data_IF_021946765527
#
_entry.id   IF_021946765527
#
_cell.length_a   1.000
_cell.length_b   1.000
_cell.length_c   1.000
_cell.angle_alpha   90.00
_cell.angle_beta   90.00
_cell.angle_gamma   90.00
#
_symmetry.space_group_name_H-M   'P 1'
#
loop_
_entity.id
_entity.type
_entity.pdbx_description
1 polymer ?
#
# COMPACT_ATOMS: atom_id res chain seq x y z
N UNK A 1 11.13 -17.54 7.29
CA UNK A 1 11.57 -16.14 7.90
C UNK A 1 10.81 -15.96 8.63
N UNK A 2 10.77 -15.39 10.22
CA UNK A 2 9.95 -14.45 11.42
C UNK A 2 9.75 -13.84 10.97
N UNK A 3 8.32 -12.70 11.49
CA UNK A 3 7.77 -11.42 11.49
C UNK A 3 9.10 -10.73 11.69
N UNK A 4 9.77 -10.93 12.58
CA UNK A 4 10.72 -9.80 12.88
C UNK A 4 11.86 -9.57 11.42
N UNK A 5 12.41 -10.17 11.13
CA UNK A 5 13.17 -10.17 9.85
C UNK A 5 12.48 -9.33 8.37
N UNK A 6 10.93 -9.59 8.65
CA UNK A 6 9.87 -8.88 7.91
C UNK A 6 10.29 -7.41 8.03
N UNK A 7 10.01 -7.42 9.46
CA UNK A 7 9.66 -5.44 10.05
C UNK A 7 11.12 -5.11 9.64
N UNK A 8 12.02 -5.67 9.94
CA UNK A 8 13.59 -5.40 10.11
C UNK A 8 13.80 -4.64 8.09
N UNK A 9 13.47 -5.45 7.42
CA UNK A 9 13.32 -5.03 5.71
C UNK A 9 12.34 -4.13 5.30
N UNK A 10 11.01 -4.10 5.67
CA UNK A 10 10.22 -2.41 5.95
C UNK A 10 10.71 -1.37 6.32
N UNK A 11 11.07 -1.32 7.69
CA UNK A 11 12.54 -0.41 8.48
C UNK A 11 13.01 -0.22 7.41
N UNK A 12 14.02 -0.81 6.99
CA UNK A 12 14.81 -0.67 6.29
C UNK A 12 14.49 -0.14 4.56
N UNK A 13 13.68 -0.43 4.32
CA UNK A 13 12.69 0.27 3.24
C UNK A 13 12.38 1.70 2.84
N UNK A 14 11.62 1.80 3.92
CA UNK A 14 10.68 2.74 4.53
C UNK A 14 11.80 4.13 4.92
N UNK A 15 13.26 3.80 5.37
CA UNK A 15 13.87 4.42 5.73
C UNK A 15 15.04 5.12 4.39
N UNK A 16 15.46 4.10 3.63
CA UNK A 16 15.76 4.66 2.65
C UNK A 16 15.10 5.32 1.64
N UNK A 17 14.13 5.21 1.47
CA UNK A 17 13.03 6.11 0.38
C UNK A 17 12.43 7.49 1.00
N UNK A 18 13.06 7.24 2.25
CA UNK A 18 11.83 8.49 3.32
C UNK A 18 12.06 8.55 5.06
N UNK A 19 13.32 9.17 4.73
CA UNK A 19 14.14 8.87 6.39
C UNK A 19 13.16 9.93 7.24
N UNK A 20 13.60 8.76 8.29
CA UNK A 20 12.78 9.36 9.55
C UNK A 20 11.35 9.48 9.56
N UNK A 21 10.66 8.66 8.90
CA UNK A 21 9.31 8.00 8.71
C UNK A 21 8.63 6.62 9.04
N UNK A 22 10.39 6.12 9.49
CA UNK A 22 9.11 4.87 10.05
C UNK A 22 8.49 4.95 11.41
N UNK A 23 7.37 4.45 11.74
CA UNK A 23 6.61 3.93 13.24
C UNK A 23 6.66 2.75 13.14
N UNK A 24 6.34 2.01 14.47
CA UNK A 24 6.03 1.27 15.51
C UNK A 24 5.10 1.38 15.81
N UNK A 25 3.78 0.56 15.14
CA UNK A 25 2.85 0.59 15.74
C UNK A 25 2.24 -0.58 16.03
N UNK A 26 2.36 -1.10 16.92
CA UNK A 26 1.87 -2.21 17.79
C UNK A 26 0.34 -2.48 17.85
N UNK A 27 -0.61 -3.01 16.96
CA UNK A 27 -1.88 -3.27 17.20
C UNK A 27 -2.77 -4.36 17.03
N UNK A 28 -2.90 -5.34 18.04
CA UNK A 28 -4.16 -6.33 17.42
C UNK A 28 -3.16 -7.62 16.89
N UNK A 29 -3.33 -8.10 15.86
CA UNK A 29 -2.80 -9.06 15.18
C UNK A 29 -2.01 -8.68 13.71
N UNK A 30 -1.37 -6.86 13.88
CA UNK A 30 -0.44 -6.66 13.14
C UNK A 30 1.09 -6.55 14.11
N UNK A 31 2.11 -5.89 13.51
CA UNK A 31 3.27 -6.04 14.26
C UNK A 31 4.36 -4.92 13.95
N UNK A 32 3.97 -4.11 12.81
CA UNK A 32 4.51 -2.97 12.19
C UNK A 32 3.63 -2.23 10.95
N UNK A 33 3.58 -1.04 11.10
CA UNK A 33 3.06 -0.22 10.26
C UNK A 33 3.74 0.83 9.70
N UNK A 34 4.83 1.64 8.89
CA UNK A 34 4.98 3.00 8.97
C UNK A 34 4.22 3.58 7.63
N UNK A 35 3.91 5.04 7.46
CA UNK A 35 2.84 6.12 7.11
C UNK A 35 4.18 6.73 6.57
N UNK A 36 3.99 6.77 5.22
CA UNK A 36 4.67 7.50 4.37
C UNK A 36 4.08 8.53 3.45
N UNK A 37 4.03 9.74 3.45
CA UNK A 37 3.58 11.03 2.38
C UNK A 37 1.60 10.13 2.77
N UNK A 38 1.34 9.30 1.42
CA UNK A 38 0.04 9.02 0.99
C UNK A 38 0.24 7.81 1.37
N UNK A 39 0.97 6.96 1.28
CA UNK A 39 1.42 5.58 1.33
C UNK A 39 1.56 5.01 2.93
N UNK A 40 1.17 3.80 2.95
CA UNK A 40 1.27 3.12 4.13
C UNK A 40 1.80 2.04 3.95
N UNK A 41 2.64 1.44 4.65
CA UNK A 41 3.39 0.38 4.00
C UNK A 41 2.72 -0.55 5.81
N UNK A 42 3.22 -1.96 5.73
CA UNK A 42 2.73 -3.01 7.01
C UNK A 42 3.03 -3.76 6.53
N UNK A 43 3.78 -4.91 8.05
CA UNK A 43 3.49 -6.18 7.63
C UNK A 43 2.74 -6.66 8.72
N UNK A 44 1.83 -7.59 8.03
CA UNK A 44 0.49 -8.24 8.69
C UNK A 44 0.78 -9.87 8.69
N UNK A 45 0.54 -10.38 10.35
CA UNK A 45 -0.03 -11.36 10.17
C UNK A 45 -1.02 -11.99 9.59
N UNK A 46 -1.40 -13.05 8.95
CA UNK A 46 -2.76 -13.00 8.96
C UNK A 46 -3.58 -13.55 9.77
N UNK A 47 -4.89 -13.47 9.89
CA UNK A 47 -5.61 -14.02 10.94
C UNK A 47 -5.72 -15.81 10.55
N UNK A 48 -5.77 -16.58 11.88
CA UNK A 48 -5.04 -17.97 11.68
C UNK A 48 -6.84 -18.17 10.70
N UNK A 49 -6.26 -19.01 9.79
CA UNK A 49 -7.48 -19.80 8.58
C UNK A 49 -7.69 -19.16 7.76
N UNK A 50 -7.20 -17.56 7.54
CA UNK A 50 -7.68 -16.80 6.16
C UNK A 50 -6.67 -16.72 5.18
N UNK A 51 -5.35 -16.45 5.26
CA UNK A 51 -4.49 -16.86 4.51
C UNK A 51 -3.40 -17.77 4.98
N UNK A 52 -2.64 -18.89 4.23
CA UNK A 52 -1.44 -19.44 4.70
C UNK A 52 -0.19 -18.71 5.37
N UNK A 53 0.01 -17.56 5.09
CA UNK A 53 1.58 -17.30 5.32
C UNK A 53 1.58 -16.06 5.60
N UNK A 54 2.49 -15.31 5.97
CA UNK A 54 2.99 -13.91 6.65
C UNK A 54 3.34 -13.15 5.13
N UNK A 55 2.66 -11.47 4.91
CA UNK A 55 3.36 -11.23 3.86
C UNK A 55 3.51 -9.15 4.05
N UNK A 56 4.19 -8.78 3.45
CA UNK A 56 4.18 -7.48 3.37
C UNK A 56 3.29 -6.71 2.31
N UNK A 57 2.81 -6.00 3.14
CA UNK A 57 1.84 -4.78 2.60
C UNK A 57 2.10 -4.01 2.51
N UNK A 58 1.41 -3.48 0.91
CA UNK A 58 1.77 -1.66 0.88
C UNK A 58 0.63 -1.37 0.37
N UNK A 59 0.19 -0.09 0.48
CA UNK A 59 -1.17 0.47 0.35
C UNK A 59 -0.79 1.97 0.05
N UNK A 60 -1.27 2.55 -0.87
CA UNK A 60 -1.14 3.68 -1.49
C UNK A 60 -2.00 4.58 -1.71
N UNK A 61 -2.48 5.46 -1.28
CA UNK A 61 -4.15 6.63 -1.16
C UNK A 61 -3.25 6.78 -2.81
N UNK A 62 -4.34 7.12 -3.58
CA UNK A 62 -4.48 7.76 -5.06
C UNK A 62 -5.27 8.94 -5.19
N UNK A 63 -6.29 8.73 -4.83
CA UNK A 63 -7.49 9.25 -4.23
C UNK A 63 -8.81 9.37 -3.59
N UNK A 64 -9.28 10.33 -2.80
CA UNK A 64 -10.34 10.15 -1.79
C UNK A 64 -11.25 11.08 -1.82
N UNK A 65 -11.93 11.03 -1.33
CA UNK A 65 -13.90 11.95 -0.93
C UNK A 65 -13.97 12.10 -2.30
N UNK A 66 -14.10 11.20 -3.37
CA UNK A 66 -15.19 11.19 -4.35
C UNK A 66 -16.49 10.46 -4.72
N UNK A 67 -17.40 10.78 -5.36
CA UNK A 67 -18.61 10.33 -5.43
C UNK A 67 -18.72 9.56 -6.27
N UNK A 68 -18.37 8.09 -6.05
CA UNK A 68 -18.88 6.52 -6.38
C UNK A 68 -19.52 6.68 -7.95
N UNK A 69 -19.19 6.59 -9.17
CA UNK A 69 -19.94 6.27 -10.28
C UNK A 69 -18.89 5.48 -11.13
N UNK A 70 -19.65 5.21 -12.43
CA UNK A 70 -19.14 4.32 -13.17
C UNK A 70 -17.87 4.75 -14.08
N UNK A 71 -17.76 5.93 -14.03
CA UNK A 71 -16.33 6.13 -14.63
C UNK A 71 -15.01 6.09 -13.62
N UNK A 72 -15.43 6.02 -12.15
CA UNK A 72 -13.96 5.67 -11.31
C UNK A 72 -13.70 4.12 -11.67
N UNK A 73 -14.71 3.21 -11.38
CA UNK A 73 -14.97 1.99 -12.55
C UNK A 73 -13.49 2.06 -13.39
N UNK A 74 -13.97 2.56 -14.58
CA UNK A 74 -13.31 2.65 -15.65
C UNK A 74 -12.27 3.03 -15.52
N UNK A 75 -11.94 3.96 -14.44
CA UNK A 75 -10.41 4.32 -14.45
C UNK A 75 -9.71 3.22 -13.73
N UNK A 76 -9.76 2.94 -12.63
CA UNK A 76 -9.59 1.74 -11.81
C UNK A 76 -8.98 0.29 -12.59
N UNK A 77 -10.24 0.28 -13.62
CA UNK A 77 -9.84 -0.99 -14.42
C UNK A 77 -8.85 -0.70 -15.51
N UNK A 78 -8.79 0.80 -16.03
CA UNK A 78 -7.62 0.85 -17.07
C UNK A 78 -6.38 0.68 -15.81
N UNK A 79 -5.88 1.10 -14.86
CA UNK A 79 -4.97 1.15 -14.26
C UNK A 79 -4.12 -0.11 -14.01
N UNK A 80 -5.58 -0.82 -13.42
CA UNK A 80 -5.29 -2.40 -13.35
C UNK A 80 -4.86 -3.34 -14.83
N UNK A 81 -4.84 -3.08 -15.87
CA UNK A 81 -4.33 -3.12 -17.27
C UNK A 81 -2.83 -2.93 -17.22
N UNK A 82 -2.37 -1.97 -16.74
CA UNK A 82 -1.14 -1.17 -17.43
C UNK A 82 -0.28 -1.63 -15.69
N UNK A 83 -1.25 -2.06 -14.80
CA UNK A 83 -0.32 -2.01 -13.57
C UNK A 83 0.93 -3.17 -13.91
N UNK A 84 2.13 -3.15 -13.42
CA UNK A 84 2.86 -4.06 -13.45
C UNK A 84 3.42 -4.97 -11.91
N UNK A 85 2.71 -4.63 -11.15
CA UNK A 85 2.67 -5.20 -9.55
C UNK A 85 1.41 -4.45 -9.01
N UNK A 86 0.93 -4.92 -8.34
CA UNK A 86 -0.08 -4.68 -7.62
C UNK A 86 -1.55 -4.39 -7.79
N UNK A 87 -2.33 -4.27 -7.05
CA UNK A 87 -3.83 -4.04 -7.91
C UNK A 87 -4.38 -2.19 -7.17
N UNK A 88 -5.31 -2.10 -8.55
CA UNK A 88 -5.80 -0.55 -7.72
C UNK A 88 -7.13 -1.34 -7.39
N UNK A 89 -7.85 -0.57 -6.57
CA UNK A 89 -9.28 -0.89 -6.24
C UNK A 89 -9.76 0.44 -5.60
N UNK A 90 -11.41 0.81 -5.68
CA UNK A 90 -12.28 1.30 -4.81
C UNK A 90 -12.63 0.68 -3.61
N UNK A 91 -12.22 1.51 -2.54
CA UNK A 91 -12.78 1.09 -1.22
C UNK A 91 -13.58 2.44 -0.86
N UNK A 92 -15.23 1.59 -0.80
CA UNK A 92 -16.20 2.62 -0.66
C UNK A 92 -16.40 3.03 1.10
N UNK A 93 -16.28 4.69 1.03
CA UNK A 93 -16.34 5.48 2.04
C UNK A 93 -18.00 5.69 2.90
N UNK A 94 -18.22 6.31 3.77
CA UNK A 94 -19.50 6.97 4.16
C UNK A 94 -20.13 7.37 3.33
N UNK A 95 -21.84 7.70 3.10
CA UNK A 95 -22.29 8.43 1.92
C UNK A 95 -22.03 8.55 0.85
N UNK A 96 -21.62 6.83 0.05
CA UNK A 96 -21.42 7.02 -1.01
C UNK A 96 -19.56 7.89 -1.54
N UNK A 97 -18.95 8.15 -0.51
CA UNK A 97 -17.77 8.62 -0.44
C UNK A 97 -17.25 7.44 -1.16
N UNK A 98 -15.90 7.79 -1.98
CA UNK A 98 -15.14 6.43 -2.07
C UNK A 98 -13.49 7.30 -2.43
N UNK A 99 -12.60 6.10 -2.16
CA UNK A 99 -11.19 5.94 -2.19
C UNK A 99 -10.68 5.07 -3.01
N UNK A 100 -9.89 5.66 -3.76
CA UNK A 100 -8.75 5.02 -4.68
C UNK A 100 -7.35 4.31 -4.09
N UNK A 101 -7.55 3.12 -3.70
CA UNK A 101 -6.68 2.86 -3.47
C UNK A 101 -5.25 1.64 -4.12
N UNK A 102 -4.19 1.84 -4.42
CA UNK A 102 -3.09 1.18 -4.93
C UNK A 102 -2.55 0.29 -3.84
N UNK A 103 -2.58 -1.35 -3.95
CA UNK A 103 -2.28 -2.52 -3.01
C UNK A 103 -1.05 -3.28 -3.52
N UNK A 104 0.05 -3.53 -2.84
CA UNK A 104 0.23 -4.66 -3.11
C UNK A 104 0.86 -5.66 -2.19
N UNK A 105 0.61 -6.75 -2.23
CA UNK A 105 0.85 -7.89 -1.19
C UNK A 105 2.28 -8.83 -1.65
N UNK A 106 3.12 -8.90 -0.93
CA UNK A 106 4.45 -9.78 -1.13
C UNK A 106 4.44 -10.63 0.01
N UNK A 107 4.62 -11.97 -0.14
CA UNK A 107 4.35 -13.35 0.45
C UNK A 107 6.42 -13.10 1.29
N UNK A 108 6.16 -13.34 2.68
CA UNK A 108 7.45 -13.31 3.15
C UNK A 108 8.67 -14.54 2.91
N UNK A 109 7.74 -15.74 2.54
CA UNK A 109 8.09 -16.78 1.63
C UNK A 109 7.64 -17.01 0.58
N UNK A 110 8.21 -17.21 -0.85
CA UNK A 110 10.48 -17.94 -0.14
C UNK A 110 11.25 -17.15 -0.52
N UNK A 111 10.67 -15.56 -0.18
CA UNK A 111 11.78 -14.82 -0.83
C UNK A 111 12.95 -15.05 0.13
N UNK A 112 14.48 -15.68 -0.22
CA UNK A 112 15.84 -15.39 0.52
C UNK A 112 16.13 -14.06 0.70
N UNK A 113 15.71 -13.38 2.44
CA UNK A 113 16.01 -12.38 2.65
C UNK A 113 17.53 -11.99 2.59
N UNK A 114 18.90 -13.12 3.03
CA UNK A 114 19.93 -13.30 3.40
C UNK A 114 20.53 -13.08 1.49
N UNK A 115 19.73 -13.20 0.41
CA UNK A 115 19.97 -13.20 -0.77
C UNK A 115 20.07 -11.59 -1.33
N UNK A 116 20.75 -10.61 -1.91
CA UNK A 116 20.87 -9.26 -2.14
C UNK A 116 20.01 -9.49 -3.30
N UNK A 117 19.38 -10.26 -4.36
CA UNK A 117 18.87 -10.36 -5.54
C UNK A 117 17.56 -10.30 -5.08
N UNK A 118 17.40 -11.21 -4.16
CA UNK A 118 15.91 -11.13 -3.97
C UNK A 118 14.95 -9.88 -2.89
N UNK A 119 16.02 -9.35 -1.82
CA UNK A 119 15.65 -8.55 -1.39
C UNK A 119 15.55 -6.80 -2.39
N UNK A 120 16.46 -7.20 -3.61
CA UNK A 120 16.60 -6.10 -3.96
C UNK A 120 15.11 -6.65 -5.40
N UNK A 121 14.70 -7.52 -5.44
CA UNK A 121 13.54 -7.58 -6.42
C UNK A 121 12.15 -7.09 -5.68
N UNK A 122 11.95 -7.40 -4.18
CA UNK A 122 11.26 -7.11 -3.64
C UNK A 122 10.80 -5.25 -3.56
N UNK A 123 12.43 -4.60 -3.00
CA UNK A 123 12.81 -3.38 -2.86
C UNK A 123 11.94 -2.95 -4.53
N UNK A 124 12.22 -3.07 -5.43
CA UNK A 124 11.80 -2.81 -6.85
C UNK A 124 10.38 -3.36 -6.97
N UNK A 125 10.02 -3.99 -6.59
CA UNK A 125 8.08 -4.09 -6.64
C UNK A 125 7.73 -2.98 -5.99
N UNK A 126 7.92 -2.53 -4.61
CA UNK A 126 7.54 -1.69 -4.15
C UNK A 126 7.54 -0.37 -4.45
N UNK A 127 9.06 0.22 -4.93
CA UNK A 127 9.39 1.16 -5.37
C UNK A 127 8.15 1.71 -6.57
N UNK A 128 8.16 0.55 -7.72
CA UNK A 128 7.13 0.11 -8.49
C UNK A 128 5.97 0.79 -8.30
N UNK A 129 5.15 0.68 -7.36
CA UNK A 129 4.19 0.36 -6.98
C UNK A 129 4.23 2.30 -6.44
N UNK A 130 4.86 2.39 -5.52
CA UNK A 130 4.83 4.10 -4.82
C UNK A 130 5.05 5.01 -6.45
N UNK A 131 6.09 4.85 -7.02
CA UNK A 131 6.29 5.61 -8.18
C UNK A 131 5.09 5.43 -9.06
N UNK A 132 4.23 4.38 -9.31
CA UNK A 132 3.17 4.26 -10.40
C UNK A 132 2.15 5.30 -9.42
N UNK A 133 1.95 5.02 -8.40
CA UNK A 133 0.85 5.47 -7.32
C UNK A 133 0.67 7.06 -7.11
N UNK A 134 2.29 7.92 -6.77
CA UNK A 134 2.72 9.09 -7.18
C UNK A 134 2.25 10.06 -8.29
N UNK A 135 2.30 9.02 -9.88
CA UNK A 135 2.77 9.69 -11.27
C UNK A 135 0.88 9.16 -11.14
N UNK A 136 0.12 8.87 -11.04
CA UNK A 136 -1.61 8.65 -10.90
C UNK A 136 -2.10 9.41 -10.24
N UNK A 137 -1.49 9.45 -9.33
CA UNK A 137 -2.92 10.49 -8.45
C UNK A 137 -3.07 11.71 -8.80
N UNK A 138 -2.06 12.59 -9.55
CA UNK A 138 -2.59 14.06 -9.82
C UNK A 138 -3.76 13.47 -11.38
N UNK A 139 -3.90 13.01 -11.82
CA UNK A 139 -4.78 12.69 -13.08
C UNK A 139 -6.12 12.35 -12.51
N UNK A 140 -5.96 10.76 -11.66
CA UNK A 140 -7.10 10.51 -10.89
C UNK A 140 -8.05 11.64 -10.41
N UNK A 141 -7.18 12.49 -9.54
CA UNK A 141 -7.60 13.54 -8.42
C UNK A 141 -8.68 14.26 -9.74
N UNK A 142 -7.87 14.81 -10.62
CA UNK A 142 -8.28 15.76 -11.69
C UNK A 142 -10.05 15.44 -12.76
N UNK A 143 -9.48 14.15 -12.95
CA UNK A 143 -10.90 13.10 -13.45
C UNK A 143 -12.12 12.99 -12.66
N UNK A 144 -11.58 12.35 -11.25
CA UNK A 144 -12.75 12.18 -10.33
C UNK A 144 -13.89 13.59 -9.48
N UNK A 145 -12.65 14.93 -9.58
CA UNK A 145 -12.65 16.00 -8.68
C UNK A 145 -13.04 15.38 -7.60
N UNK A 146 -11.83 14.55 -7.19
CA UNK A 146 -11.46 14.13 -5.86
C UNK A 146 -10.34 15.13 -5.34
N UNK A 147 -9.96 14.19 -4.09
CA UNK A 147 -8.97 15.06 -3.07
C UNK A 147 -7.71 14.12 -3.26
N UNK A 148 -6.62 14.66 -3.02
CA UNK A 148 -5.30 14.10 -2.94
C UNK A 148 -5.45 13.38 -1.25
N UNK A 149 -5.10 12.46 -0.98
CA UNK A 149 -4.68 12.04 0.46
C UNK A 149 -3.77 13.17 1.30
N UNK A 150 -4.12 13.41 2.50
CA UNK A 150 -3.31 14.68 3.13
C UNK A 150 -2.06 14.05 3.75
N UNK A 151 -1.03 14.05 3.48
CA UNK A 151 0.27 13.85 4.35
C UNK A 151 0.02 13.47 5.89
N UNK A 152 -0.42 12.81 6.19
CA UNK A 152 -0.80 11.75 7.31
C UNK A 152 -2.39 11.53 7.52
N UNK A 153 -2.85 10.83 6.32
CA UNK A 153 -4.16 10.47 6.41
C UNK A 153 -3.90 8.73 6.28
N UNK A 154 -3.07 8.36 6.49
CA UNK A 154 -2.46 7.13 6.53
C UNK A 154 -2.85 6.52 7.83
N UNK A 155 -3.86 7.29 8.51
CA UNK A 155 -4.44 6.14 9.63
C UNK A 155 -6.18 6.36 9.25
N UNK A 156 -6.54 7.24 8.02
CA UNK A 156 -7.79 7.07 7.43
C UNK A 156 -7.28 6.08 6.45
N UNK A 157 -6.33 5.60 5.82
CA UNK A 157 -5.65 4.46 4.99
C UNK A 157 -6.31 3.10 5.80
N UNK A 158 -5.46 2.95 6.90
CA UNK A 158 -5.68 1.65 7.82
C UNK A 158 -6.90 1.45 8.09
N UNK A 159 -7.90 2.52 8.69
CA UNK A 159 -9.26 2.11 8.97
C UNK A 159 -9.85 1.47 7.47
N UNK A 160 -9.90 1.49 6.44
CA UNK A 160 -10.13 1.34 5.11
C UNK A 160 -9.24 -0.47 5.01
N UNK A 161 -8.26 -1.06 5.66
CA UNK A 161 -8.11 -2.17 5.41
C UNK A 161 -8.42 -3.40 6.54
#
# INVERSE_FOLDING_TARGET
MNLDEGMEFAQALVEAHYPGRWQQLTMGEHRAVAVVGSATVAVLTPKAGVQPEPFLSVICGLATEFWLDEKAYELVNALNRESVFGSHHIEPGDGRRASVLARLLVPLEPVDWNHPASTQWVGRMVHTLLMTAERTSPTLVAQLGARHFAPGAAQALWMMT
#
